data_IF_860709823461
#
_entry.id   IF_860709823461
#
_cell.length_a   1.000
_cell.length_b   1.000
_cell.length_c   1.000
_cell.angle_alpha   90.00
_cell.angle_beta   90.00
_cell.angle_gamma   90.00
#
_symmetry.space_group_name_H-M   'P 1'
#
loop_
_entity.id
_entity.type
_entity.pdbx_description
1 polymer ?
#
# COMPACT_ATOMS: atom_id res chain seq x y z
N UNK A 1 26.94 -23.81 -25.27
CA UNK A 1 26.33 -22.59 -24.67
C UNK A 1 24.78 -22.50 -24.64
N UNK A 2 24.70 -22.70 -23.70
CA UNK A 2 23.32 -22.93 -23.11
C UNK A 2 22.74 -21.56 -22.63
N UNK A 3 21.50 -21.61 -24.02
CA UNK A 3 20.17 -20.84 -23.94
C UNK A 3 19.54 -20.66 -22.07
N UNK A 4 20.39 -19.73 -21.36
CA UNK A 4 19.20 -19.11 -20.32
C UNK A 4 18.25 -18.63 -20.63
N UNK A 5 16.73 -19.34 -20.48
CA UNK A 5 15.41 -18.80 -20.75
C UNK A 5 15.21 -17.60 -19.94
N UNK A 6 14.93 -16.86 -20.32
CA UNK A 6 14.78 -15.39 -19.61
C UNK A 6 14.12 -15.54 -18.83
N UNK A 7 14.01 -15.97 -17.90
CA UNK A 7 12.69 -16.37 -16.02
C UNK A 7 12.70 -14.75 -16.21
N UNK A 8 11.71 -14.15 -16.93
CA UNK A 8 12.02 -12.60 -16.60
C UNK A 8 11.19 -13.01 -14.87
N UNK A 9 12.46 -12.07 -14.01
CA UNK A 9 12.56 -12.46 -12.67
C UNK A 9 11.18 -11.77 -11.78
N UNK A 10 10.12 -11.85 -11.40
CA UNK A 10 8.70 -10.76 -11.01
C UNK A 10 9.57 -10.29 -9.52
N UNK A 11 9.48 -9.28 -10.09
CA UNK A 11 10.09 -7.70 -9.11
C UNK A 11 9.34 -8.38 -7.72
N UNK A 12 10.39 -8.18 -6.50
CA UNK A 12 10.22 -8.43 -4.91
C UNK A 12 8.65 -7.88 -4.71
N UNK A 13 7.73 -9.00 -4.05
CA UNK A 13 6.02 -8.55 -3.57
C UNK A 13 6.58 -7.00 -2.65
N UNK A 14 5.91 -5.74 -2.84
CA UNK A 14 5.53 -4.96 -2.15
C UNK A 14 4.19 -4.91 -1.19
N UNK A 15 3.80 -4.64 -0.04
CA UNK A 15 2.28 -4.83 0.37
C UNK A 15 2.23 -3.04 0.89
N UNK A 16 1.26 -2.85 0.68
CA UNK A 16 0.92 -1.71 1.45
C UNK A 16 -0.51 -1.76 1.77
N UNK A 17 -0.11 -1.21 3.71
CA UNK A 17 -1.21 -1.41 4.40
C UNK A 17 -1.64 0.10 5.17
N UNK A 18 -2.77 0.25 5.73
CA UNK A 18 -2.83 1.51 6.08
C UNK A 18 -4.20 1.89 6.40
N UNK A 19 -4.40 2.54 7.47
CA UNK A 19 -6.01 3.03 7.62
C UNK A 19 -6.20 3.59 6.09
N UNK A 20 -8.32 3.49 6.76
CA UNK A 20 -9.05 3.55 5.35
C UNK A 20 -8.64 5.46 4.83
N UNK A 21 -8.56 5.81 3.45
CA UNK A 21 -8.51 7.40 2.54
C UNK A 21 -6.76 7.59 3.53
N UNK A 22 -5.85 6.40 3.44
CA UNK A 22 -4.53 7.16 3.81
C UNK A 22 -3.65 7.06 2.37
N UNK A 23 -4.63 6.42 0.91
CA UNK A 23 -3.70 6.76 -0.19
C UNK A 23 -3.47 5.64 -0.48
N UNK A 24 -3.07 3.94 0.00
CA UNK A 24 -3.02 2.94 -0.54
C UNK A 24 -2.94 2.77 -1.92
N UNK A 25 -4.21 2.81 -2.39
CA UNK A 25 -4.55 2.91 -4.14
C UNK A 25 -3.84 3.54 -5.33
N UNK A 26 -3.93 4.59 -4.28
CA UNK A 26 -2.99 5.85 -5.22
C UNK A 26 -1.63 5.59 -4.92
N UNK A 27 -0.89 5.06 -3.99
CA UNK A 27 0.32 4.81 -4.12
C UNK A 27 0.66 3.18 -4.78
N UNK A 28 0.07 2.45 -4.80
CA UNK A 28 0.37 1.06 -5.55
C UNK A 28 -0.07 1.50 -6.99
N UNK A 29 -0.68 2.23 -7.24
CA UNK A 29 -1.35 2.65 -8.83
C UNK A 29 0.09 3.38 -9.35
N UNK A 30 0.82 4.61 -8.92
CA UNK A 30 1.73 4.72 -9.12
C UNK A 30 3.53 4.02 -9.31
N UNK A 31 3.15 3.37 -7.62
CA UNK A 31 4.35 2.26 -7.40
C UNK A 31 4.44 1.20 -9.27
N UNK A 32 3.34 0.67 -9.18
CA UNK A 32 2.99 -0.11 -10.69
C UNK A 32 3.65 0.50 -11.54
N UNK A 33 3.31 1.96 -12.13
CA UNK A 33 3.50 2.71 -13.07
C UNK A 33 5.19 2.80 -13.16
N UNK A 34 5.84 2.72 -12.10
CA UNK A 34 6.83 2.55 -11.78
C UNK A 34 7.81 1.65 -12.02
N UNK A 35 7.29 0.24 -12.11
CA UNK A 35 7.20 -1.30 -12.62
C UNK A 35 7.93 -1.75 -11.03
N UNK A 36 7.20 -1.27 -10.01
CA UNK A 36 7.35 -2.40 -8.64
C UNK A 36 6.36 -3.19 -8.52
N UNK A 37 6.36 -3.97 -8.02
CA UNK A 37 5.12 -5.77 -7.36
C UNK A 37 4.33 -5.02 -6.00
N UNK A 38 3.98 -3.82 -6.28
CA UNK A 38 3.36 -3.16 -5.17
C UNK A 38 1.33 -3.68 -4.80
N UNK A 39 1.60 -4.23 -4.40
CA UNK A 39 -0.32 -4.78 -3.95
C UNK A 39 -0.32 -3.95 -2.72
N UNK A 40 -1.98 -3.49 -3.00
CA UNK A 40 -2.58 -2.82 -1.44
C UNK A 40 -3.46 -4.37 -0.78
N UNK A 41 -3.26 -3.94 0.93
CA UNK A 41 -3.82 -4.82 1.55
C UNK A 41 -4.98 -3.99 2.48
N UNK A 42 -6.59 -4.69 2.72
CA UNK A 42 -7.49 -4.62 2.81
C UNK A 42 -7.75 -4.58 4.40
N UNK A 43 -6.49 -4.75 5.02
CA UNK A 43 -6.19 -4.75 6.35
C UNK A 43 -7.32 -4.37 7.37
N UNK A 44 -6.95 -2.79 7.23
CA UNK A 44 -8.15 -2.60 8.14
C UNK A 44 -9.61 -2.85 7.83
N UNK A 45 -10.10 -3.98 7.24
CA UNK A 45 -11.53 -3.88 6.84
C UNK A 45 -11.55 -5.47 7.08
N UNK A 46 -10.37 -6.15 8.13
CA UNK A 46 -10.15 -7.90 8.32
C UNK A 46 -10.18 -7.87 9.48
N UNK A 47 -10.72 -8.67 10.26
CA UNK A 47 -10.31 -9.44 11.43
C UNK A 47 -8.84 -10.30 11.76
N UNK A 48 -8.77 -10.55 10.64
CA UNK A 48 -7.47 -11.71 10.02
C UNK A 48 -6.15 -10.48 10.63
N UNK A 49 -5.54 -10.96 11.67
CA UNK A 49 -4.51 -9.66 12.30
C UNK A 49 -3.11 -10.05 11.32
N UNK A 50 -2.88 -11.33 10.44
CA UNK A 50 -1.81 -10.69 9.70
C UNK A 50 -2.30 -11.43 8.37
N UNK A 51 -3.45 -10.92 8.10
CA UNK A 51 -3.74 -10.81 6.38
C UNK A 51 -2.42 -10.14 5.34
N UNK A 52 -1.88 -9.28 6.12
CA UNK A 52 -0.90 -8.70 5.44
C UNK A 52 0.34 -10.09 5.52
N UNK A 53 0.24 -11.01 5.52
CA UNK A 53 1.11 -12.35 5.55
C UNK A 53 0.85 -12.89 4.23
N UNK A 54 -0.79 -13.00 4.36
CA UNK A 54 -1.31 -14.11 3.34
C UNK A 54 -1.21 -13.76 1.65
N UNK A 55 -1.39 -14.57 0.72
CA UNK A 55 -1.18 -14.53 -0.90
C UNK A 55 0.18 -13.84 -1.35
N UNK A 56 1.23 -14.56 -0.32
CA UNK A 56 2.47 -13.65 -0.76
C UNK A 56 3.07 -13.16 0.48
N UNK A 57 4.29 -13.81 0.77
CA UNK A 57 5.41 -13.23 1.88
C UNK A 57 5.70 -11.51 1.11
N UNK A 58 5.67 -10.42 1.96
CA UNK A 58 6.16 -9.48 1.30
C UNK A 58 7.77 -9.15 1.70
N UNK A 59 8.21 -9.03 0.50
CA UNK A 59 9.86 -8.45 0.80
C UNK A 59 9.54 -7.06 1.13
N UNK A 60 8.79 -5.82 1.12
CA UNK A 60 8.75 -4.64 1.57
C UNK A 60 7.18 -4.61 2.65
N UNK A 61 7.28 -4.33 3.73
CA UNK A 61 5.55 -3.46 3.89
C UNK A 61 5.64 -2.57 4.24
N UNK A 62 4.91 -1.60 3.62
CA UNK A 62 4.77 -0.10 3.95
C UNK A 62 3.74 -0.15 4.62
N UNK A 63 3.39 0.79 5.47
CA UNK A 63 2.01 1.80 6.35
C UNK A 63 1.98 2.49 5.91
N UNK A 64 0.76 3.23 5.71
CA UNK A 64 0.11 4.31 5.20
C UNK A 64 -0.56 5.08 6.73
N UNK A 65 -0.22 5.55 7.70
CA UNK A 65 -1.09 6.42 8.52
C UNK A 65 -1.61 7.62 7.97
N UNK A 66 -3.31 7.77 8.68
CA UNK A 66 -3.85 9.28 8.47
C UNK A 66 -4.51 9.56 9.10
N UNK A 67 -4.68 10.35 9.78
CA UNK A 67 -5.72 11.10 11.30
C UNK A 67 -6.84 11.26 10.69
N UNK A 68 -7.99 11.65 11.63
CA UNK A 68 -9.13 11.97 11.30
C UNK A 68 -9.94 12.80 10.31
N UNK A 69 -8.92 13.85 10.47
CA UNK A 69 -9.51 15.67 9.92
C UNK A 69 -8.43 14.94 8.31
N UNK A 70 -7.50 14.37 8.24
CA UNK A 70 -6.75 13.77 6.75
C UNK A 70 -7.88 12.77 6.02
N UNK A 71 -8.85 11.80 6.61
CA UNK A 71 -9.75 10.95 6.39
C UNK A 71 -10.98 12.16 6.11
N UNK A 72 -11.55 12.67 6.61
CA UNK A 72 -12.73 13.78 6.34
C UNK A 72 -12.03 14.40 4.98
N UNK A 73 -10.73 14.95 4.66
CA UNK A 73 -10.37 15.98 4.00
C UNK A 73 -10.70 15.07 2.39
N UNK A 74 -10.23 14.04 2.34
CA UNK A 74 -10.08 13.08 1.08
C UNK A 74 -11.12 12.58 0.65
N UNK A 75 -11.98 12.04 1.49
CA UNK A 75 -13.33 11.23 1.16
C UNK A 75 -14.89 12.05 2.34
N UNK A 76 -15.02 12.90 2.10
CA UNK A 76 -15.92 13.92 2.70
C UNK A 76 -17.48 13.05 2.50
N UNK A 77 -17.56 12.86 1.75
CA UNK A 77 -18.63 11.49 0.96
C UNK A 77 -18.51 9.98 2.12
N UNK A 78 -17.82 10.07 2.90
CA UNK A 78 -17.75 8.84 3.72
C UNK A 78 -18.02 9.37 5.21
N UNK A 79 -19.11 9.10 6.36
CA UNK A 79 -18.91 9.44 7.82
C UNK A 79 -17.54 8.45 8.76
N UNK A 80 -16.94 9.64 9.02
CA UNK A 80 -15.86 9.31 9.94
C UNK A 80 -16.00 9.64 11.62
N UNK A 81 -15.68 9.09 12.12
CA UNK A 81 -15.38 8.81 13.56
C UNK A 81 -14.46 8.48 14.26
N UNK A 82 -14.50 8.94 15.45
CA UNK A 82 -13.01 8.74 16.15
C UNK A 82 -12.87 7.25 16.51
N UNK A 83 -13.96 6.40 16.48
CA UNK A 83 -14.12 5.27 17.28
C UNK A 83 -13.89 3.84 16.22
N UNK A 84 -14.31 4.46 14.84
CA UNK A 84 -13.79 3.64 13.50
C UNK A 84 -12.35 3.50 13.14
N UNK A 85 -11.78 4.48 13.45
CA UNK A 85 -10.07 4.97 12.96
C UNK A 85 -9.75 3.94 14.35
N UNK A 86 -10.67 4.37 15.68
CA UNK A 86 -9.20 3.56 16.44
C UNK A 86 -10.00 2.12 16.30
N UNK A 87 -10.40 1.31 15.72
CA UNK A 87 -11.00 0.20 15.22
C UNK A 87 -9.78 -0.30 14.14
N UNK A 88 -9.82 0.21 12.96
CA UNK A 88 -8.98 0.00 12.03
C UNK A 88 -7.60 0.43 12.40
N UNK A 89 -6.97 0.86 13.31
CA UNK A 89 -5.62 1.10 14.19
C UNK A 89 -5.52 -0.15 14.56
N UNK A 90 -6.75 -0.82 15.60
CA UNK A 90 -6.69 -2.44 16.51
C UNK A 90 -6.28 -3.34 15.42
N UNK A 91 -7.11 -3.58 14.29
CA UNK A 91 -6.60 -3.88 12.87
C UNK A 91 -5.61 -3.99 12.58
N UNK A 92 -5.13 -3.45 12.42
CA UNK A 92 -3.59 -2.53 11.85
C UNK A 92 -2.34 -3.11 12.28
N UNK A 93 -2.86 -3.33 14.17
CA UNK A 93 -1.31 -3.15 15.20
C UNK A 93 -0.21 -4.27 14.21
N UNK A 94 -0.73 -5.63 13.86
CA UNK A 94 0.56 -6.60 13.78
C UNK A 94 0.92 -5.81 12.02
N UNK A 95 0.27 -5.69 11.25
CA UNK A 95 1.25 -4.44 10.30
C UNK A 95 1.90 -3.75 10.42
N UNK A 96 1.32 -2.71 11.34
CA UNK A 96 1.96 -1.11 11.43
C UNK A 96 3.40 -1.89 12.56
N UNK A 97 3.49 -2.91 13.33
CA UNK A 97 4.26 -3.22 14.47
C UNK A 97 5.51 -3.64 13.50
N UNK A 98 5.26 -4.70 12.33
CA UNK A 98 6.08 -4.65 11.24
C UNK A 98 6.51 -4.29 9.97
N UNK A 99 6.08 -3.41 10.33
CA UNK A 99 6.02 -2.12 8.89
C UNK A 99 7.60 -2.06 8.71
N UNK A 100 8.20 -2.13 7.32
CA UNK A 100 9.46 -1.28 6.94
C UNK A 100 9.52 0.29 6.75
N UNK A 101 8.53 0.42 6.60
CA UNK A 101 8.55 2.11 6.57
C UNK A 101 7.03 2.35 6.85
N UNK A 102 6.57 3.31 8.06
CA UNK A 102 5.45 3.92 8.06
C UNK A 102 5.30 5.52 7.69
N UNK A 103 4.79 6.00 6.94
CA UNK A 103 4.17 7.22 6.63
C UNK A 103 2.72 7.56 7.42
N UNK A 104 2.96 8.58 7.68
CA UNK A 104 2.07 9.90 7.95
C UNK A 104 1.58 10.44 7.18
N UNK A 105 0.40 10.42 6.22
CA UNK A 105 0.10 10.95 4.95
C UNK A 105 -0.83 12.06 5.21
N UNK A 106 -1.24 12.77 6.38
CA UNK A 106 -2.15 13.87 6.69
C UNK A 106 -1.79 14.58 6.22
N UNK A 107 -0.39 15.63 5.92
CA UNK A 107 -0.16 16.86 5.34
C UNK A 107 0.90 16.39 4.49
N UNK A 108 0.61 15.12 3.18
CA UNK A 108 1.63 14.93 2.56
C UNK A 108 0.38 15.00 1.32
N UNK A 109 0.93 15.18 0.02
CA UNK A 109 0.16 15.13 -1.43
C UNK A 109 0.74 13.82 -1.68
N UNK A 110 0.04 13.11 -2.89
CA UNK A 110 0.49 11.47 -3.32
C UNK A 110 1.72 11.37 -4.20
N UNK A 111 1.90 12.65 -4.60
CA UNK A 111 3.20 12.97 -5.52
C UNK A 111 4.71 12.58 -3.90
N UNK A 112 4.20 13.58 -3.06
CA UNK A 112 5.28 13.40 -2.07
C UNK A 112 5.48 11.92 -1.23
N UNK A 113 3.88 11.18 -1.27
CA UNK A 113 4.38 10.06 -0.30
C UNK A 113 5.03 9.12 -1.41
N UNK A 114 4.55 9.08 -2.40
CA UNK A 114 5.53 7.83 -3.71
C UNK A 114 6.96 8.23 -3.55
N UNK A 115 7.02 9.95 -3.96
CA UNK A 115 8.86 9.77 -3.75
C UNK A 115 9.51 9.74 -2.87
N UNK A 116 8.96 9.25 -1.45
CA UNK A 116 9.14 9.07 0.28
C UNK A 116 9.57 7.30 -0.04
N UNK A 117 7.97 7.01 -1.04
CA UNK A 117 8.41 5.67 -0.87
C UNK A 117 9.56 4.99 -1.61
N UNK A 118 9.45 5.89 -2.57
CA UNK A 118 10.50 5.56 -3.94
C UNK A 118 12.18 5.46 -3.70
N UNK A 119 12.42 6.66 -3.03
CA UNK A 119 13.60 6.52 -1.96
C UNK A 119 14.17 5.66 -1.36
N UNK A 120 13.00 5.55 0.08
CA UNK A 120 13.09 4.07 0.74
C UNK A 120 13.02 3.03 -0.52
N UNK A 121 12.66 2.45 -1.12
CA UNK A 121 13.16 1.34 -2.08
C UNK A 121 14.24 1.02 -2.88
N UNK A 122 14.84 2.40 -3.23
CA UNK A 122 16.18 2.79 -3.76
C UNK A 122 17.15 2.25 -3.05
N UNK A 123 17.07 3.35 -1.55
CA UNK A 123 18.06 3.01 -0.78
C UNK A 123 18.27 1.35 -0.38
N UNK A 124 17.30 0.20 -0.62
CA UNK A 124 16.81 -0.45 0.07
C UNK A 124 17.39 -1.73 -1.49
N UNK A 125 17.91 -1.13 -2.53
CA UNK A 125 17.99 -1.88 -3.76
C UNK A 125 17.16 -2.52 -4.08
N UNK A 126 15.41 -2.50 -3.69
CA UNK A 126 14.53 -2.96 -4.23
C UNK A 126 14.12 -3.25 -5.81
N UNK A 127 14.21 -4.28 -6.54
CA UNK A 127 14.33 -4.65 -7.84
C UNK A 127 12.77 -3.92 -8.23
N UNK A 128 12.80 -3.22 -9.20
CA UNK A 128 11.58 -3.01 -10.10
C UNK A 128 11.84 -3.81 -11.74
N UNK A 129 10.96 -3.79 -12.07
CA UNK A 129 10.53 -4.01 -13.80
C UNK A 129 11.27 -2.93 -14.46
N UNK A 130 11.72 -3.27 -15.79
CA UNK A 130 11.93 -2.30 -16.55
C UNK A 130 10.92 -1.50 -17.35
N UNK A 131 9.60 -1.57 -17.10
CA UNK A 131 8.47 -1.30 -18.10
C UNK A 131 7.43 -1.73 -16.76
N UNK A 132 6.25 -0.69 -16.57
CA UNK A 132 5.21 -0.55 -15.78
C UNK A 132 4.46 -1.93 -16.01
N UNK A 133 3.82 -1.98 -14.53
CA UNK A 133 3.31 -3.39 -14.02
C UNK A 133 1.72 -2.80 -14.75
N UNK A 134 0.85 -3.91 -15.29
CA UNK A 134 -0.96 -3.99 -15.09
C UNK A 134 -1.45 -3.10 -14.10
N UNK A 135 -1.66 -2.16 -14.09
CA UNK A 135 -2.95 -1.91 -13.14
C UNK A 135 -3.81 -3.08 -11.89
N UNK A 136 -3.84 -2.54 -11.17
CA UNK A 136 -4.70 -3.68 -10.36
C UNK A 136 -5.98 -2.91 -10.04
N UNK A 137 -7.27 -3.31 -9.73
CA UNK A 137 -8.46 -3.52 -9.63
C UNK A 137 -9.08 -2.72 -8.69
N UNK A 138 -9.62 -1.64 -8.67
CA UNK A 138 -9.73 -1.18 -6.92
C UNK A 138 -10.39 -1.84 -6.50
N UNK A 139 -10.22 -2.51 -5.57
CA UNK A 139 -11.01 -3.22 -4.28
C UNK A 139 -11.80 -2.50 -3.57
N UNK A 140 -13.20 -2.47 -3.49
CA UNK A 140 -13.73 -1.95 -2.99
C UNK A 140 -14.58 -0.35 -3.58
N UNK A 141 -14.64 -0.01 -4.64
CA UNK A 141 -15.73 0.98 -5.29
C UNK A 141 -16.70 0.50 -5.78
N UNK A 142 -18.01 0.94 -5.08
CA UNK A 142 -19.90 0.84 -5.43
C UNK A 142 -19.84 0.55 -6.68
N UNK A 143 -19.65 -0.27 -7.71
CA UNK A 143 -20.91 0.50 -8.98
C UNK A 143 -21.22 1.31 -8.95
N UNK A 144 -21.63 2.47 -9.41
CA UNK A 144 -22.78 3.01 -9.94
C UNK A 144 -23.55 2.48 -10.54
N UNK A 145 -24.43 2.47 -10.14
CA UNK A 145 -25.73 2.21 -10.61
C UNK A 145 -26.58 2.84 -11.43
#
# INVERSE_FOLDING_TARGET
MTTASLMVEKPPLIKVVGVSASGKSTLVTSLRELGYNARPVSQEHSDVAELWKQFGFPRVLIFLDNDLEGQRSRRPDVEWDDANLASEHGRLRSARDNADLRINTATLTAAQVRDLVVAFLEANRIRRAQSPLSPIPRTGGGMPG
#
